data_IF_351359743498
#
_entry.id   IF_351359743498
#
_cell.length_a   1.000
_cell.length_b   1.000
_cell.length_c   1.000
_cell.angle_alpha   90.00
_cell.angle_beta   90.00
_cell.angle_gamma   90.00
#
_symmetry.space_group_name_H-M   'P 1'
#
loop_
_entity.id
_entity.type
_entity.pdbx_description
1 polymer ?
#
# COMPACT_ATOMS: atom_id res chain seq x y z
N UNK A 1 16.91 -1.58 -6.43
CA UNK A 1 15.70 -0.94 -7.38
C UNK A 1 15.38 0.70 -6.47
N UNK A 2 15.68 1.33 -7.92
CA UNK A 2 15.23 2.89 -8.00
C UNK A 2 13.26 2.84 -7.24
N UNK A 3 12.82 2.90 -6.26
CA UNK A 3 11.52 3.05 -5.62
C UNK A 3 11.10 4.21 -5.60
N UNK A 4 9.79 4.34 -6.17
CA UNK A 4 9.12 5.89 -5.91
C UNK A 4 7.76 5.25 -4.63
N UNK A 5 7.77 5.41 -3.42
CA UNK A 5 7.12 5.27 -2.60
C UNK A 5 6.04 6.00 -1.95
N UNK A 6 4.57 5.24 -2.70
CA UNK A 6 3.13 6.35 -1.92
C UNK A 6 2.50 5.67 -0.90
N UNK A 7 2.49 6.51 -0.04
CA UNK A 7 1.67 5.74 1.58
C UNK A 7 0.94 6.67 2.49
N UNK A 8 0.87 6.36 3.81
CA UNK A 8 0.15 7.54 4.49
C UNK A 8 0.16 7.24 6.27
N UNK A 9 -0.35 5.80 6.38
CA UNK A 9 -0.73 5.21 7.99
C UNK A 9 0.79 4.54 8.49
N UNK A 10 0.70 4.05 9.40
CA UNK A 10 1.65 3.41 9.96
C UNK A 10 2.23 2.06 9.45
N UNK A 11 1.01 1.26 9.02
CA UNK A 11 1.74 0.09 8.04
C UNK A 11 2.42 0.58 6.86
N UNK A 12 2.40 1.79 6.44
CA UNK A 12 2.65 2.15 5.17
C UNK A 12 4.20 2.78 5.67
N UNK A 13 4.52 3.49 6.82
CA UNK A 13 5.55 3.71 7.36
C UNK A 13 6.59 2.27 8.10
N UNK A 14 5.95 0.87 8.60
CA UNK A 14 6.73 0.06 8.50
C UNK A 14 7.34 -0.74 7.20
N UNK A 15 6.46 -0.66 6.13
CA UNK A 15 6.80 -0.69 4.81
C UNK A 15 7.76 -0.07 4.21
N UNK A 16 7.94 1.22 4.55
CA UNK A 16 8.89 2.28 3.75
C UNK A 16 10.25 1.93 4.98
N UNK A 17 10.16 1.93 6.35
CA UNK A 17 11.58 1.28 6.86
C UNK A 17 12.06 0.40 6.60
N UNK A 18 10.99 -1.36 6.34
CA UNK A 18 11.72 -2.19 5.86
C UNK A 18 12.61 -2.21 4.48
N UNK A 19 11.58 -1.26 3.73
CA UNK A 19 12.45 -1.39 2.60
C UNK A 19 14.02 -0.30 2.32
N UNK A 20 13.89 0.53 3.16
CA UNK A 20 15.29 1.52 3.47
C UNK A 20 16.37 0.18 4.15
N UNK A 21 16.14 -0.72 5.30
CA UNK A 21 16.97 -1.67 5.67
C UNK A 21 17.30 -2.86 4.19
N UNK A 22 16.53 -3.19 3.85
CA UNK A 22 16.98 -3.97 2.68
C UNK A 22 17.45 -3.32 1.84
N UNK A 23 17.95 -2.08 1.41
CA UNK A 23 19.03 -1.35 0.71
C UNK A 23 18.97 -0.57 -0.97
N UNK A 24 17.06 -0.45 -0.28
CA UNK A 24 16.51 -0.04 -1.85
C UNK A 24 16.74 1.47 -1.94
N UNK A 25 16.59 2.13 -3.06
CA UNK A 25 16.96 3.27 -3.38
C UNK A 25 15.29 4.00 -3.54
N UNK A 26 15.12 4.63 -2.50
CA UNK A 26 13.87 5.35 -2.11
C UNK A 26 14.25 6.53 -3.22
N UNK A 27 13.54 7.13 -4.38
CA UNK A 27 14.01 8.06 -5.03
C UNK A 27 12.69 9.04 -4.30
N UNK A 28 11.94 9.20 -3.88
CA UNK A 28 11.07 10.20 -3.46
C UNK A 28 9.83 9.16 -2.70
N UNK A 29 8.87 10.15 -1.73
CA UNK A 29 7.49 9.52 -1.09
C UNK A 29 6.69 10.19 -1.35
N UNK A 30 5.73 10.05 -2.03
CA UNK A 30 4.10 10.45 -2.04
C UNK A 30 3.20 9.81 -0.53
N UNK A 31 2.83 11.26 -0.18
CA UNK A 31 1.88 10.99 1.23
C UNK A 31 0.97 12.17 1.34
N UNK A 32 -0.39 11.54 2.06
CA UNK A 32 -1.23 12.94 2.54
C UNK A 32 -0.78 13.82 2.78
N UNK A 33 -1.47 15.21 2.79
CA UNK A 33 -1.17 16.31 3.52
C UNK A 33 -1.64 15.94 5.12
N UNK A 34 -0.24 16.89 5.81
CA UNK A 34 -0.24 17.39 7.52
C UNK A 34 -1.97 17.49 7.18
N UNK A 35 -2.42 16.88 8.78
CA UNK A 35 -4.08 17.50 9.28
C UNK A 35 -3.78 17.13 10.38
N UNK A 36 -4.92 18.53 11.06
CA UNK A 36 -5.18 18.69 12.47
C UNK A 36 -6.21 17.06 12.94
N UNK A 37 -4.90 16.47 13.87
CA UNK A 37 -4.98 15.98 15.48
C UNK A 37 -5.90 16.05 16.51
N UNK A 38 -6.84 15.19 17.10
CA UNK A 38 -7.56 15.77 18.44
C UNK A 38 -7.89 17.14 18.36
N UNK A 39 -8.43 16.62 19.96
CA UNK A 39 -9.06 17.99 20.41
C UNK A 39 -8.82 19.26 20.35
N UNK A 40 -7.16 19.58 20.40
CA UNK A 40 -6.68 20.63 20.16
C UNK A 40 -6.04 21.03 18.49
N UNK A 41 -6.69 20.18 17.59
CA UNK A 41 -6.34 20.52 16.19
C UNK A 41 -4.69 20.60 16.13
N UNK A 42 -3.61 20.06 16.56
CA UNK A 42 -2.79 20.01 16.49
C UNK A 42 -2.36 19.38 14.88
N UNK A 43 -1.65 20.06 13.90
CA UNK A 43 -1.37 19.37 12.68
C UNK A 43 -0.20 18.75 12.63
N UNK A 44 -0.72 17.20 12.06
CA UNK A 44 0.20 16.49 12.46
C UNK A 44 0.44 15.96 11.02
N UNK A 45 1.74 15.48 11.21
CA UNK A 45 2.23 15.05 9.24
C UNK A 45 1.96 13.40 9.40
N UNK A 46 1.67 13.15 8.29
CA UNK A 46 1.57 11.64 8.14
C UNK A 46 3.11 10.99 8.88
N UNK A 47 2.78 9.49 9.21
CA UNK A 47 3.74 8.52 10.00
C UNK A 47 4.73 8.00 8.53
N UNK A 48 4.57 8.13 7.34
CA UNK A 48 5.05 7.94 6.48
C UNK A 48 6.20 9.21 6.08
N UNK A 49 5.74 10.44 6.06
CA UNK A 49 6.44 11.56 6.33
C UNK A 49 7.72 11.62 7.09
N UNK A 50 7.43 11.31 8.24
CA UNK A 50 8.63 11.33 9.46
C UNK A 50 9.43 10.52 8.96
N UNK A 51 9.28 9.45 8.74
CA UNK A 51 10.57 8.51 7.99
C UNK A 51 11.27 8.83 7.04
N UNK A 52 10.69 9.22 6.15
CA UNK A 52 11.24 10.20 4.68
C UNK A 52 12.22 11.34 5.07
N UNK A 53 11.40 11.94 6.00
CA UNK A 53 12.40 13.04 6.52
C UNK A 53 13.48 12.52 7.35
N UNK A 54 13.52 11.40 8.01
CA UNK A 54 14.82 11.12 9.04
C UNK A 54 15.54 10.52 7.90
N UNK A 55 15.16 9.86 6.52
CA UNK A 55 16.21 9.30 5.71
C UNK A 55 16.55 10.60 4.52
N UNK A 56 15.80 11.65 4.70
CA UNK A 56 16.67 12.52 3.78
C UNK A 56 16.42 12.39 2.31
N UNK A 57 14.93 11.43 2.18
CA UNK A 57 13.79 11.62 0.83
C UNK A 57 13.21 12.61 0.63
N UNK A 58 13.25 13.27 -0.41
CA UNK A 58 11.87 13.77 -1.13
C UNK A 58 10.58 13.88 -0.94
N UNK A 59 9.58 14.66 0.08
CA UNK A 59 8.50 14.17 0.43
C UNK A 59 7.45 15.21 -0.46
N UNK A 60 6.63 14.35 -1.16
CA UNK A 60 5.56 15.23 -1.76
C UNK A 60 4.11 14.58 -1.77
N UNK A 61 3.26 16.11 -1.28
CA UNK A 61 2.00 16.24 -0.76
C UNK A 61 0.96 16.29 -1.59
N UNK A 62 0.68 16.24 -2.60
CA UNK A 62 -0.45 16.65 -3.68
C UNK A 62 -1.83 16.30 -3.21
N UNK A 63 -2.58 17.41 -3.82
CA UNK A 63 -4.03 17.19 -3.30
C UNK A 63 -4.73 16.02 -3.83
N UNK A 64 -4.12 15.94 -4.96
CA UNK A 64 -4.52 14.49 -6.22
C UNK A 64 -3.16 14.51 -7.52
N UNK A 65 -3.36 13.37 -7.81
CA UNK A 65 -2.56 13.21 -9.34
C UNK A 65 -3.28 12.79 -10.03
N UNK A 66 -5.22 12.95 -10.34
CA UNK A 66 -5.65 13.03 -11.25
C UNK A 66 -6.07 14.05 -12.23
N UNK A 67 -5.33 15.63 -11.66
CA UNK A 67 -5.20 15.99 -13.22
C UNK A 67 -3.90 16.05 -13.53
N UNK A 68 -2.98 15.46 -13.42
CA UNK A 68 -1.82 15.56 -14.27
C UNK A 68 -0.77 16.53 -13.58
N UNK A 69 -1.08 17.02 -12.80
CA UNK A 69 0.15 18.23 -12.54
C UNK A 69 1.17 17.69 -11.34
N UNK A 70 1.67 16.20 -11.06
CA UNK A 70 2.73 15.75 -10.98
C UNK A 70 3.20 14.62 -11.86
N UNK A 71 2.90 14.56 -13.29
CA UNK A 71 3.40 13.29 -14.15
C UNK A 71 4.57 14.00 -14.54
N UNK A 72 4.65 15.56 -14.53
CA UNK A 72 6.17 15.54 -14.94
C UNK A 72 7.45 15.54 -13.90
N UNK A 73 6.73 15.53 -12.91
CA UNK A 73 7.72 15.41 -11.62
C UNK A 73 7.90 14.01 -11.42
N UNK A 74 7.11 13.07 -11.34
CA UNK A 74 6.79 11.74 -11.42
C UNK A 74 8.09 11.22 -12.11
N UNK A 75 7.68 11.46 -13.51
CA UNK A 75 8.47 11.05 -14.83
C UNK A 75 10.39 11.35 -14.73
N UNK A 76 10.14 12.53 -13.99
CA UNK A 76 11.32 13.09 -13.67
C UNK A 76 12.43 11.94 -12.61
N UNK A 77 12.02 11.70 -11.76
CA UNK A 77 12.03 11.15 -10.20
C UNK A 77 12.56 9.74 -11.19
N UNK A 78 12.05 9.06 -12.27
CA UNK A 78 12.57 7.53 -12.96
C UNK A 78 12.45 6.45 -11.89
N UNK A 79 11.37 6.47 -11.79
CA UNK A 79 11.36 5.22 -10.93
C UNK A 79 11.33 3.76 -11.87
N UNK A 80 11.71 3.19 -10.69
CA UNK A 80 11.52 1.33 -12.01
C UNK A 80 10.55 0.99 -11.51
N UNK A 81 9.99 1.10 -10.17
CA UNK A 81 8.47 0.52 -9.60
C UNK A 81 8.14 2.06 -8.22
N UNK A 82 6.86 1.54 -8.53
CA UNK A 82 5.71 2.48 -7.45
C UNK A 82 5.34 1.29 -6.89
N UNK A 83 5.62 1.40 -5.58
CA UNK A 83 5.13 0.80 -4.07
C UNK A 83 3.81 1.38 -3.99
N UNK A 84 2.71 1.28 -3.54
CA UNK A 84 1.46 1.80 -2.85
C UNK A 84 1.21 1.14 -1.71
N UNK A 85 1.14 1.59 -0.48
CA UNK A 85 0.75 1.19 0.46
C UNK A 85 0.00 1.99 1.41
N UNK A 86 -1.49 1.75 1.09
CA UNK A 86 -3.21 2.89 1.75
C UNK A 86 -2.51 3.93 1.83
N UNK A 87 -1.92 4.36 0.71
CA UNK A 87 -1.79 5.80 0.35
C UNK A 87 -3.06 6.86 0.35
N UNK A 88 -4.47 6.16 -0.29
CA UNK A 88 -5.25 7.15 0.15
C UNK A 88 -6.02 8.14 -1.12
N UNK A 89 -5.07 7.90 -2.28
CA UNK A 89 -5.11 8.69 -3.88
C UNK A 89 -5.32 7.48 -4.66
N UNK A 90 -6.46 8.10 -5.49
CA UNK A 90 -6.12 7.39 -7.10
C UNK A 90 -4.99 7.43 -7.85
N UNK A 91 -4.20 6.63 -8.81
CA UNK A 91 -3.50 6.68 -9.05
C UNK A 91 -3.83 6.69 -11.29
N UNK A 92 -3.72 7.65 -11.80
CA UNK A 92 -4.42 7.55 -12.69
C UNK A 92 -3.05 6.91 -13.65
N UNK A 93 -4.21 6.61 -15.06
CA UNK A 93 -3.17 5.81 -15.75
C UNK A 93 -1.97 6.53 -16.10
N UNK A 94 -1.92 7.33 -16.17
CA UNK A 94 0.03 8.02 -16.82
C UNK A 94 0.74 7.86 -15.80
N UNK A 95 0.16 7.49 -14.25
CA UNK A 95 1.29 7.29 -13.34
C UNK A 95 1.53 6.02 -13.19
N UNK A 96 0.00 5.03 -13.42
CA UNK A 96 0.40 3.88 -13.77
C UNK A 96 1.44 3.03 -15.06
N UNK A 97 1.59 3.70 -15.87
CA UNK A 97 2.53 3.21 -16.64
C UNK A 97 3.84 3.80 -16.90
N UNK A 98 4.20 5.02 -15.77
CA UNK A 98 5.37 5.27 -15.92
C UNK A 98 6.48 4.60 -15.39
N UNK A 99 6.25 3.61 -14.02
CA UNK A 99 7.77 2.62 -14.09
C UNK A 99 7.51 1.66 -14.72
N UNK A 100 9.09 1.23 -15.22
CA UNK A 100 9.25 0.26 -15.95
C UNK A 100 8.60 -1.11 -15.56
N UNK A 101 8.98 -1.45 -14.14
CA UNK A 101 7.67 -2.26 -13.62
C UNK A 101 6.35 -2.30 -12.74
N UNK A 102 6.03 -0.69 -13.61
CA UNK A 102 4.35 -0.84 -13.06
C UNK A 102 4.13 -0.24 -11.53
N UNK A 103 3.27 -0.48 -11.20
CA UNK A 103 3.03 0.01 -9.34
C UNK A 103 2.51 -1.54 -9.14
N UNK A 104 2.68 -1.62 -7.71
CA UNK A 104 2.32 -2.71 -7.11
C UNK A 104 1.98 -1.99 -5.55
N UNK A 105 0.75 -3.06 -5.36
CA UNK A 105 -0.04 -2.29 -3.95
C UNK A 105 0.08 -4.10 -3.10
N UNK A 106 0.47 -3.21 -1.62
CA UNK A 106 0.65 -4.21 -0.75
C UNK A 106 -1.03 -3.84 -0.10
N UNK A 107 -1.77 -5.08 0.24
CA UNK A 107 -3.28 -5.05 0.33
C UNK A 107 -3.59 -6.01 1.31
N UNK A 108 -4.05 -5.73 2.45
CA UNK A 108 -4.40 -6.35 3.81
C UNK A 108 -5.20 -7.31 3.86
N UNK A 109 -5.49 -7.88 2.60
CA UNK A 109 -6.48 -9.30 2.86
C UNK A 109 -5.86 -10.43 1.83
N UNK A 110 -6.31 -11.85 2.04
CA UNK A 110 -6.11 -12.87 0.58
C UNK A 110 -7.33 -12.26 -0.51
N UNK A 111 -7.05 -11.46 -1.71
CA UNK A 111 -7.45 -11.25 -2.83
C UNK A 111 -7.88 -12.26 -3.76
N UNK A 112 -9.25 -12.50 -4.02
CA UNK A 112 -10.36 -11.31 -4.06
C UNK A 112 -11.30 -10.69 -2.80
N UNK A 113 -10.89 -11.57 -1.65
CA UNK A 113 -11.76 -10.98 -0.30
C UNK A 113 -11.26 -9.87 -0.17
N UNK A 114 -12.47 -8.81 0.35
CA UNK A 114 -12.25 -7.98 0.89
C UNK A 114 -11.39 -6.88 0.02
N UNK A 115 -12.07 -6.76 -0.82
CA UNK A 115 -11.02 -5.51 -2.17
C UNK A 115 -11.82 -4.57 -1.44
N UNK A 116 -10.77 -2.90 -0.98
CA UNK A 116 -11.21 -1.64 -0.82
C UNK A 116 -10.84 -1.17 0.71
N UNK A 117 -11.52 -0.76 1.89
CA UNK A 117 -10.84 -0.03 2.42
C UNK A 117 -10.28 -0.57 4.27
N UNK A 118 -11.19 -1.41 4.09
CA UNK A 118 -11.23 -1.96 5.97
C UNK A 118 -10.91 -3.76 5.69
N UNK A 119 -10.26 -4.25 4.89
CA UNK A 119 -10.02 -6.25 4.80
C UNK A 119 -10.15 -6.36 6.21
N UNK A 120 -9.02 -5.74 6.99
CA UNK A 120 -8.79 -6.38 8.32
C UNK A 120 -9.58 -6.16 9.62
N UNK A 121 -10.83 -5.30 9.48
CA UNK A 121 -11.97 -5.21 10.63
C UNK A 121 -12.90 -6.08 9.71
N UNK A 122 -12.82 -5.92 8.50
CA UNK A 122 -14.34 -7.18 8.15
C UNK A 122 -13.70 -8.90 8.16
N UNK A 123 -12.80 -9.20 8.09
CA UNK A 123 -11.89 -10.28 8.45
C UNK A 123 -12.29 -10.94 10.33
N UNK A 124 -12.35 -9.65 10.92
CA UNK A 124 -12.50 -10.18 12.64
C UNK A 124 -14.67 -10.16 12.55
N UNK A 125 -14.86 -9.37 12.01
CA UNK A 125 -16.48 -9.16 12.16
C UNK A 125 -17.19 -10.16 11.52
N UNK A 126 -16.44 -10.83 10.54
CA UNK A 126 -17.53 -11.95 10.01
C UNK A 126 -16.80 -13.09 10.93
N UNK A 127 -16.00 -13.05 11.35
CA UNK A 127 -15.56 -14.77 11.89
C UNK A 127 -14.71 -15.57 11.49
N UNK A 128 -13.99 -14.85 10.33
CA UNK A 128 -13.14 -15.53 9.48
C UNK A 128 -11.50 -16.11 10.18
N UNK A 129 -11.71 -17.51 9.52
CA UNK A 129 -10.61 -18.24 10.41
C UNK A 129 -9.05 -17.94 9.82
N UNK A 130 -8.64 -17.22 8.76
CA UNK A 130 -7.46 -16.80 8.11
C UNK A 130 -7.85 -15.55 7.18
N UNK A 131 -7.01 -14.60 7.64
CA UNK A 131 -6.45 -13.84 6.51
C UNK A 131 -5.52 -13.59 5.51
N UNK A 132 -4.94 -12.36 5.63
CA UNK A 132 -3.40 -12.48 4.97
C UNK A 132 -3.31 -11.18 4.15
N UNK A 133 -2.11 -10.81 3.38
CA UNK A 133 -1.82 -9.73 2.68
C UNK A 133 -1.26 -10.51 1.18
N UNK A 134 -1.47 -9.80 0.01
CA UNK A 134 -1.36 -9.86 -1.04
C UNK A 134 -0.77 -8.71 -2.04
N UNK A 135 0.53 -9.45 -2.35
CA UNK A 135 0.88 -7.95 -3.05
C UNK A 135 0.47 -8.13 -4.77
N UNK A 136 -0.23 -6.63 -5.24
CA UNK A 136 -0.78 -7.51 -6.32
C UNK A 136 -0.09 -5.90 -6.99
N UNK A 137 -0.64 -6.42 -8.62
CA UNK A 137 0.35 -5.45 -9.77
C UNK A 137 -1.25 -4.49 -10.06
N UNK A 138 -0.70 -2.93 -9.78
CA UNK A 138 -2.14 -1.81 -9.68
C UNK A 138 -2.29 -1.97 -11.62
N UNK A 139 -3.84 -1.57 -11.43
CA UNK A 139 -4.44 -1.33 -12.53
C UNK A 139 -5.06 -0.34 -12.41
N UNK A 140 -6.48 0.00 -12.88
CA UNK A 140 -7.12 1.69 -13.36
C UNK A 140 -8.31 0.85 -12.26
N UNK A 141 -8.69 -0.14 -11.95
CA UNK A 141 -9.74 -0.59 -10.81
C UNK A 141 -9.17 -0.43 -9.43
N UNK A 142 -10.09 -0.77 -8.56
CA UNK A 142 -10.20 -0.80 -7.03
C UNK A 142 -9.97 -2.32 -7.16
N UNK A 143 -8.12 -2.53 -6.42
CA UNK A 143 -8.29 -3.80 -6.42
C UNK A 143 -8.14 -5.07 -6.82
N UNK A 144 -7.96 -4.57 -8.32
CA UNK A 144 -8.68 -5.51 -9.19
C UNK A 144 -7.40 -6.46 -10.12
N UNK A 145 -6.23 -5.70 -9.64
CA UNK A 145 -5.06 -5.70 -10.81
C UNK A 145 -4.88 -7.30 -9.84
N UNK A 146 -3.90 -7.79 -11.04
CA UNK A 146 -3.29 -9.37 -10.92
C UNK A 146 -2.56 -9.25 -10.03
N UNK A 147 -2.66 -10.55 -8.89
CA UNK A 147 -1.79 -11.02 -7.14
C UNK A 147 -0.41 -11.71 -7.88
N UNK A 148 0.46 -10.78 -7.71
CA UNK A 148 1.60 -11.49 -7.64
C UNK A 148 2.30 -12.38 -6.37
N UNK A 149 1.72 -12.43 -5.03
CA UNK A 149 2.41 -12.94 -4.57
C UNK A 149 1.28 -13.01 -2.68
N UNK A 150 0.53 -13.75 -2.02
CA UNK A 150 -0.38 -13.85 -1.36
C UNK A 150 0.40 -14.26 0.43
N UNK A 151 -0.06 -14.08 1.18
CA UNK A 151 0.23 -14.95 2.27
C UNK A 151 -0.74 -15.18 3.04
N UNK A 152 -0.64 -16.18 4.16
CA UNK A 152 -1.60 -16.50 4.92
C UNK A 152 -1.62 -15.97 6.04
N UNK A 153 -2.31 -15.49 7.39
CA UNK A 153 -2.37 -15.40 8.35
C UNK A 153 -3.61 -16.37 9.28
N UNK A 154 -3.43 -17.05 9.85
CA UNK A 154 -4.05 -17.34 11.00
C UNK A 154 -5.26 -16.23 11.68
N UNK A 155 -6.19 -16.20 11.85
CA UNK A 155 -6.73 -15.37 13.06
C UNK A 155 -7.18 -16.13 14.00
N UNK A 156 -6.62 -15.47 15.61
CA UNK A 156 -7.09 -16.27 16.65
C UNK A 156 -8.40 -15.86 17.00
N UNK A 157 -9.27 -16.78 17.49
CA UNK A 157 -10.78 -16.76 17.98
C UNK A 157 -10.92 -15.48 18.57
N UNK A 158 -10.20 -14.83 20.00
CA UNK A 158 -9.93 -13.97 20.77
C UNK A 158 -8.58 -12.70 20.58
N UNK A 159 -8.62 -12.88 19.48
CA UNK A 159 -7.62 -11.89 18.75
C UNK A 159 -8.31 -10.33 18.45
N UNK A 160 -8.34 -9.36 18.89
CA UNK A 160 -9.03 -8.30 18.12
C UNK A 160 -8.33 -7.64 16.85
N UNK A 161 -9.20 -6.61 15.98
CA UNK A 161 -8.56 -6.40 14.84
C UNK A 161 -7.32 -5.14 15.13
N UNK A 162 -7.36 -4.90 16.00
CA UNK A 162 -6.02 -4.03 16.40
C UNK A 162 -4.47 -4.89 16.51
N UNK A 163 -4.55 -6.20 17.39
CA UNK A 163 -3.42 -6.74 17.35
C UNK A 163 -3.14 -7.50 15.97
N UNK A 164 -4.51 -8.16 15.04
CA UNK A 164 -4.24 -8.55 13.51
C UNK A 164 -4.01 -7.50 12.95
N UNK A 165 -4.15 -6.78 13.17
CA UNK A 165 -3.64 -5.17 12.15
C UNK A 165 -1.81 -5.51 12.45
N UNK A 166 -1.07 -5.46 13.74
CA UNK A 166 -0.12 -5.47 13.53
C UNK A 166 0.81 -6.42 13.24
N UNK A 167 0.13 -7.71 13.60
CA UNK A 167 0.79 -9.28 12.87
C UNK A 167 0.56 -8.95 10.61
N UNK A 168 -0.32 -8.66 10.60
CA UNK A 168 -0.42 -8.30 9.27
C UNK A 168 0.17 -6.82 8.42
N UNK A 169 0.86 -6.33 9.77
CA UNK A 169 1.72 -5.02 9.10
C UNK A 169 3.13 -5.61 9.10
N UNK A 170 3.61 -6.40 10.35
CA UNK A 170 5.10 -6.71 9.92
C UNK A 170 5.19 -7.90 9.18
N UNK A 171 4.14 -8.83 8.43
CA UNK A 171 4.12 -10.05 7.54
C UNK A 171 4.16 -8.73 6.06
N UNK A 172 3.14 -8.17 6.00
CA UNK A 172 3.07 -7.41 4.83
C UNK A 172 4.34 -6.26 4.69
N UNK A 173 5.07 -5.61 5.63
CA UNK A 173 6.75 -5.01 5.27
C UNK A 173 7.94 -6.74 5.01
N UNK A 174 7.88 -7.90 5.37
CA UNK A 174 8.62 -8.66 4.99
C UNK A 174 8.45 -9.00 3.67
N UNK A 175 7.16 -9.65 3.25
CA UNK A 175 6.61 -10.15 1.93
C UNK A 175 6.96 -9.13 0.83
N UNK A 176 6.68 -8.12 1.58
CA UNK A 176 7.16 -6.75 0.25
C UNK A 176 8.36 -6.72 -0.13
N UNK A 177 9.65 -7.24 0.89
CA UNK A 177 11.09 -6.59 0.59
C UNK A 177 11.24 -8.30 0.16
N UNK A 178 10.94 -9.16 -0.08
CA UNK A 178 10.66 -10.14 -0.37
C UNK A 178 10.09 -10.22 -2.34
N UNK A 179 9.13 -9.85 -2.17
CA UNK A 179 8.75 -9.32 -3.87
C UNK A 179 9.47 -8.59 -4.73
N UNK A 180 9.86 -7.26 -4.47
CA UNK A 180 10.59 -6.67 -4.63
C UNK A 180 11.76 -6.86 -5.65
N UNK A 181 12.87 -7.45 -5.18
CA UNK A 181 13.55 -8.35 -5.72
C UNK A 181 12.99 -9.58 -7.20
N UNK A 182 12.32 -9.78 -6.76
CA UNK A 182 11.51 -11.04 -7.22
C UNK A 182 10.91 -10.53 -8.49
N UNK A 183 10.26 -9.20 -8.89
CA UNK A 183 10.16 -8.42 -9.65
C UNK A 183 11.22 -8.18 -10.53
N UNK A 184 12.02 -7.41 -10.37
CA UNK A 184 13.49 -7.04 -10.84
C UNK A 184 13.90 -8.61 -11.63
N UNK A 185 13.65 -9.62 -10.95
CA UNK A 185 14.35 -10.66 -12.12
C UNK A 185 13.12 -11.48 -12.44
N UNK A 186 12.10 -11.34 -12.54
CA UNK A 186 11.04 -11.41 -13.86
C UNK A 186 10.55 -12.99 -13.16
N UNK A 187 10.86 -13.18 -11.55
CA UNK A 187 10.24 -14.66 -11.43
C UNK A 187 9.03 -14.59 -10.79
N UNK A 188 8.38 -13.83 -10.79
CA UNK A 188 7.00 -13.93 -10.08
C UNK A 188 5.91 -14.16 -11.34
N UNK A 189 4.79 -14.85 -11.32
CA UNK A 189 3.64 -14.67 -12.23
C UNK A 189 2.74 -14.52 -11.63
N UNK A 190 2.35 -13.58 -12.48
CA UNK A 190 1.02 -12.91 -11.90
C UNK A 190 -0.47 -13.67 -12.23
N UNK A 191 -1.38 -13.50 -11.37
CA UNK A 191 -2.36 -14.58 -11.51
C UNK A 191 -3.36 -13.77 -11.31
N UNK A 192 -4.09 -14.12 -12.59
CA UNK A 192 -5.47 -12.88 -12.33
C UNK A 192 -6.44 -13.33 -11.48
N UNK A 193 -7.12 -12.15 -10.94
CA UNK A 193 -8.35 -12.24 -9.80
C UNK A 193 -10.03 -12.53 -10.44
N UNK A 194 -10.33 -13.49 -9.67
CA UNK A 194 -11.81 -14.07 -9.80
C UNK A 194 -12.86 -12.65 -9.43
N UNK A 195 -13.02 -11.60 -10.40
CA UNK A 195 -13.76 -10.59 -10.42
C UNK A 195 -15.21 -10.75 -10.16
N UNK A 196 -15.68 -12.22 -9.98
CA UNK A 196 -17.56 -12.52 -10.04
C UNK A 196 -17.87 -12.40 -8.44
N UNK A 197 -16.64 -12.55 -8.10
CA UNK A 197 -16.43 -12.37 -6.44
C UNK A 197 -16.81 -10.82 -5.83
N UNK A 198 -17.50 -10.17 -5.31
CA UNK A 198 -18.53 -8.93 -4.62
C UNK A 198 -18.27 -8.97 -3.36
N UNK A 199 -16.69 -8.84 -2.85
CA UNK A 199 -16.51 -8.71 -1.35
C UNK A 199 -15.47 -7.25 -1.70
N UNK A 200 -16.60 -5.86 -1.92
CA UNK A 200 -15.94 -4.81 -1.58
C UNK A 200 -15.80 -4.41 -0.16
N UNK A 201 -15.04 -4.17 0.83
CA UNK A 201 -14.93 -3.58 2.45
C UNK A 201 -15.61 -2.26 1.96
N UNK A 202 -16.19 -1.73 2.04
CA UNK A 202 -16.96 -0.42 2.31
C UNK A 202 -16.76 0.11 3.30
N UNK A 203 -15.86 1.30 4.00
CA UNK A 203 -16.09 1.89 5.00
C UNK A 203 -17.70 2.91 4.96
N UNK A 204 -18.07 1.82 6.21
CA UNK A 204 -19.52 2.55 6.66
C UNK A 204 -19.59 4.17 6.93
N UNK A 205 -20.72 4.67 6.03
CA UNK A 205 -20.43 6.06 6.43
C UNK A 205 -21.57 5.90 7.78
N UNK A 206 -20.93 6.77 8.79
CA UNK A 206 -21.86 7.18 10.19
C UNK A 206 -22.83 7.94 9.51
N UNK A 207 -24.24 7.89 9.60
CA UNK A 207 -25.22 8.98 9.17
C UNK A 207 -25.00 9.72 10.26
#
# INVERSE_FOLDING_TARGET
MRILFMGTPDIAAECLKALYAAGHDICAVYTRRDKPVGRKQVLTAPPVKEVALAHGTPVFQPRTLRDGSEDENIRALAPELIVVVAYGCILPKSVLETPKYGCINLHVSLLPKYRGSAPVQWAVLNGDAETGVSIMQMDEGLDTGDVLCCEKIAIDPEETSGELFDRVTAVGARVLCEVVPAIAAGTLTPQPQDLSLIHISEPTRRS
#
